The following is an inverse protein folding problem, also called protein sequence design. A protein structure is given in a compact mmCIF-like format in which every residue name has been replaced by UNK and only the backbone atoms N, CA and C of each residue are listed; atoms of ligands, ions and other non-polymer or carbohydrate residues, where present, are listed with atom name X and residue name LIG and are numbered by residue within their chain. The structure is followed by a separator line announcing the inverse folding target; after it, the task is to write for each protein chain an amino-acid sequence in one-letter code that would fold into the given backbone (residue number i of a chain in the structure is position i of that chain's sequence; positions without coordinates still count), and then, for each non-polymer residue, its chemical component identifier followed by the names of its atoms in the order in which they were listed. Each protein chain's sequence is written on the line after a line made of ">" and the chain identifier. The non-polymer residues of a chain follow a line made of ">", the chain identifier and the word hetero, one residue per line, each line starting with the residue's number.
data_IF_857708090942
#
_entry.id   IF_857708090942
#
_cell.length_a   1.000
_cell.length_b   1.000
_cell.length_c   1.000
_cell.angle_alpha   90.00
_cell.angle_beta   90.00
_cell.angle_gamma   90.00
#
_symmetry.space_group_name_H-M   'P 1'
#
loop_
_entity.id
_entity.type
_entity.pdbx_description
1 polymer ?
#
# COMPACT_ATOMS: atom_id res chain seq x y z
N UNK A 1 -13.19 5.58 17.02
CA UNK A 1 -12.29 5.47 16.37
C UNK A 1 -11.49 6.93 16.18
N UNK A 2 -10.15 6.94 16.23
CA UNK A 2 -9.07 8.21 15.35
C UNK A 2 -9.49 8.45 14.47
N UNK A 3 -9.44 9.62 13.63
CA UNK A 3 -9.80 9.65 12.16
C UNK A 3 -8.62 8.96 11.31
N UNK A 4 -7.91 8.68 10.62
CA UNK A 4 -7.18 8.46 9.07
C UNK A 4 -6.16 9.91 9.32
N UNK A 5 -7.06 11.15 9.23
CA UNK A 5 -6.13 12.50 9.09
C UNK A 5 -5.24 13.20 11.24
N UNK A 6 -6.00 12.26 11.65
CA UNK A 6 -5.60 12.41 13.54
C UNK A 6 -4.27 11.14 13.27
N UNK A 7 -4.58 9.74 12.94
CA UNK A 7 -3.63 9.05 12.72
C UNK A 7 -2.23 9.16 12.37
N UNK A 8 -2.57 9.94 11.12
CA UNK A 8 -1.34 10.35 9.80
C UNK A 8 -0.91 11.31 10.41
N UNK A 9 -1.12 12.26 11.49
CA UNK A 9 -0.45 13.22 12.34
C UNK A 9 0.62 12.38 13.78
N UNK A 10 -0.57 11.43 14.23
CA UNK A 10 1.02 11.00 15.46
C UNK A 10 1.60 10.67 14.68
N UNK A 11 1.58 9.38 13.85
CA UNK A 11 2.84 8.67 13.25
C UNK A 11 3.63 9.91 12.47
N UNK A 12 3.26 10.54 11.70
CA UNK A 12 4.07 11.31 11.18
C UNK A 12 5.07 12.41 11.99
N UNK A 13 4.66 12.52 13.51
CA UNK A 13 5.50 13.17 14.44
C UNK A 13 6.62 13.10 14.83
N UNK A 14 6.99 11.44 14.67
CA UNK A 14 8.90 11.29 15.17
C UNK A 14 9.28 10.87 13.48
N UNK A 15 8.50 10.95 12.68
CA UNK A 15 9.01 10.45 11.21
C UNK A 15 9.59 8.79 10.72
N UNK A 16 8.84 7.98 11.93
CA UNK A 16 9.42 6.77 11.40
C UNK A 16 7.61 6.14 11.70
N UNK A 17 7.55 4.37 11.48
CA UNK A 17 6.73 4.02 11.97
C UNK A 17 7.26 2.70 12.71
N UNK A 18 6.95 2.76 13.96
CA UNK A 18 7.18 1.54 15.02
C UNK A 18 6.40 0.44 14.91
N UNK A 19 6.60 -0.79 15.55
CA UNK A 19 5.70 -1.88 15.36
C UNK A 19 4.28 -2.13 16.30
N UNK A 20 3.96 -0.42 16.82
CA UNK A 20 3.20 -0.46 17.81
C UNK A 20 2.17 0.37 16.76
N UNK A 21 2.51 1.19 16.13
CA UNK A 21 1.98 2.46 15.20
C UNK A 21 1.66 1.35 13.77
N UNK A 22 2.43 0.28 13.50
CA UNK A 22 1.79 -0.76 11.97
C UNK A 22 0.43 -1.20 12.87
N UNK A 23 0.40 -1.70 14.25
CA UNK A 23 -0.76 -2.46 14.88
C UNK A 23 -2.65 -1.64 14.63
N UNK A 24 -1.74 0.15 15.68
CA UNK A 24 -2.98 0.93 14.85
C UNK A 24 -3.16 1.32 14.14
N UNK A 25 -2.31 1.48 12.79
CA UNK A 25 -2.67 1.57 11.34
C UNK A 25 -3.57 0.48 10.86
N UNK A 26 -3.00 -1.14 10.96
CA UNK A 26 -4.18 -2.22 10.66
C UNK A 26 -5.40 -2.07 11.09
N UNK A 27 -5.49 -1.93 12.83
CA UNK A 27 -6.74 -2.05 13.55
C UNK A 27 -7.84 -1.11 12.84
N UNK A 28 -7.26 0.16 12.78
CA UNK A 28 -8.09 1.37 11.82
C UNK A 28 -8.45 1.24 10.17
N UNK A 29 -7.52 0.68 9.45
CA UNK A 29 -7.40 0.50 8.01
C UNK A 29 -8.62 -0.83 7.89
N UNK A 30 -8.93 -1.68 8.94
CA UNK A 30 -9.86 -3.03 8.83
C UNK A 30 -10.80 -2.97 9.73
N UNK A 31 -11.08 -1.74 10.13
CA UNK A 31 -12.18 -1.29 10.80
C UNK A 31 -13.53 -1.92 10.51
N UNK A 32 -13.78 -1.50 9.11
CA UNK A 32 -15.12 -2.06 8.71
C UNK A 32 -15.03 -3.62 7.89
N UNK A 33 -13.80 -4.03 7.92
CA UNK A 33 -13.15 -5.52 7.55
C UNK A 33 -12.86 -5.97 6.00
N UNK A 34 -12.85 -4.75 5.23
CA UNK A 34 -12.72 -4.17 3.81
C UNK A 34 -11.34 -3.32 3.51
N UNK A 35 -10.67 -2.96 2.76
CA UNK A 35 -9.36 -1.93 2.93
C UNK A 35 -10.57 -1.23 1.40
N UNK A 36 -10.36 -0.24 1.19
CA UNK A 36 -11.06 0.46 0.28
C UNK A 36 -10.51 1.59 0.17
N UNK A 37 -10.56 2.68 -1.35
CA UNK A 37 -9.62 3.12 -2.04
C UNK A 37 -9.23 4.64 -1.04
N UNK A 38 -9.95 5.19 0.03
CA UNK A 38 -9.64 5.76 0.86
C UNK A 38 -8.72 5.51 2.03
N UNK A 39 -8.73 4.37 2.41
CA UNK A 39 -7.51 3.76 3.55
C UNK A 39 -6.24 3.57 2.71
N UNK A 40 -6.70 2.91 0.99
CA UNK A 40 -5.55 2.73 0.02
C UNK A 40 -4.65 3.88 0.21
N UNK A 41 -5.34 4.70 -0.40
CA UNK A 41 -4.56 6.47 -0.27
C UNK A 41 -3.75 7.07 0.99
N UNK A 42 -4.26 6.55 1.92
CA UNK A 42 -3.60 6.58 3.15
C UNK A 42 -2.88 6.62 3.68
N UNK A 43 -2.59 4.56 3.03
CA UNK A 43 -1.30 3.93 3.20
C UNK A 43 0.00 4.26 2.49
N UNK A 44 -0.49 4.62 0.79
CA UNK A 44 0.50 5.41 0.18
C UNK A 44 1.09 7.21 0.55
N UNK A 45 0.50 7.24 0.98
CA UNK A 45 0.72 8.86 1.97
C UNK A 45 1.38 8.51 2.98
N UNK A 46 1.07 7.51 4.02
CA UNK A 46 2.20 6.94 5.22
C UNK A 46 3.73 6.69 4.61
N UNK A 47 3.27 6.13 3.13
CA UNK A 47 4.68 5.55 2.67
C UNK A 47 5.58 6.22 2.44
N UNK A 48 5.27 6.88 1.89
CA UNK A 48 6.00 8.22 1.14
C UNK A 48 6.90 9.51 1.93
N UNK A 49 5.96 9.46 2.95
CA UNK A 49 5.80 10.55 3.91
C UNK A 49 7.42 10.25 4.73
N UNK A 50 7.09 8.54 5.28
CA UNK A 50 8.02 8.00 6.07
C UNK A 50 9.06 7.13 4.93
N UNK A 51 9.16 7.48 3.67
CA UNK A 51 10.29 6.61 2.98
C UNK A 51 11.27 6.94 2.76
N UNK A 52 12.26 5.71 2.84
CA UNK A 52 13.78 5.84 3.35
C UNK A 52 13.91 6.14 5.08
N UNK A 53 13.30 5.76 5.56
CA UNK A 53 13.49 5.86 7.18
C UNK A 53 13.75 4.44 7.53
N UNK A 54 14.42 4.71 9.10
CA UNK A 54 14.31 3.19 9.52
C UNK A 54 12.59 2.76 10.00
N UNK A 55 12.16 2.65 9.56
CA UNK A 55 10.82 2.27 9.64
C UNK A 55 10.63 0.15 9.94
N UNK A 56 9.44 -0.09 10.77
CA UNK A 56 9.82 -1.17 11.53
C UNK A 56 8.98 -2.60 10.60
N UNK A 57 10.59 -3.82 10.32
CA UNK A 57 9.57 -4.54 8.70
C UNK A 57 8.38 -5.19 8.89
N UNK A 58 7.49 -4.52 10.06
CA UNK A 58 5.95 -5.09 9.85
C UNK A 58 5.51 -4.23 9.10
N UNK A 59 5.85 -2.98 8.40
CA UNK A 59 5.03 -1.82 8.13
C UNK A 59 5.41 -2.29 6.44
N UNK A 60 6.50 -2.70 5.84
CA UNK A 60 6.30 -3.59 4.81
C UNK A 60 5.08 -4.71 4.66
N UNK A 61 5.55 -5.36 5.33
CA UNK A 61 4.04 -6.52 5.10
C UNK A 61 2.63 -5.92 5.53
N UNK A 62 2.75 -4.75 6.25
CA UNK A 62 0.95 -4.53 6.40
C UNK A 62 0.21 -3.49 4.81
N UNK A 63 1.31 -3.00 4.62
CA UNK A 63 0.78 -2.14 3.15
C UNK A 63 1.42 -3.25 2.13
N UNK A 64 1.97 -4.05 1.82
CA UNK A 64 1.80 -4.96 1.17
C UNK A 64 0.72 -5.66 0.97
N UNK A 65 0.40 -6.09 2.24
CA UNK A 65 -1.21 -7.38 2.31
C UNK A 65 -2.23 -6.54 2.40
N UNK A 66 -2.43 -5.31 2.78
CA UNK A 66 -3.47 -4.47 2.31
C UNK A 66 -3.55 -3.96 1.06
N UNK A 67 -2.78 -3.03 0.26
CA UNK A 67 -2.82 -2.94 -0.87
C UNK A 67 -2.54 -3.89 -1.92
N UNK A 68 -2.61 -4.66 -1.47
CA UNK A 68 -3.10 -6.54 -2.40
C UNK A 68 -4.21 -6.94 -1.69
N UNK A 69 -5.06 -6.48 -0.84
CA UNK A 69 -6.29 -7.01 -0.67
C UNK A 69 -7.30 -6.11 -1.54
N UNK A 70 -6.94 -4.95 -1.35
CA UNK A 70 -7.63 -3.65 -2.03
C UNK A 70 -7.86 -3.72 -3.46
N UNK A 71 -6.74 -4.54 -4.24
CA UNK A 71 -6.47 -4.35 -5.71
C UNK A 71 -7.11 -5.83 -6.20
N UNK A 72 -6.81 -7.07 -5.53
CA UNK A 72 -7.63 -7.82 -6.06
C UNK A 72 -8.50 -8.66 -5.40
N UNK A 73 -9.33 -8.22 -4.34
CA UNK A 73 -10.78 -8.47 -3.64
C UNK A 73 -11.55 -7.53 -4.10
N UNK A 74 -11.51 -6.83 -4.93
CA UNK A 74 -12.74 -6.18 -5.61
C UNK A 74 -14.22 -7.00 -6.38
N UNK A 75 -15.12 -6.22 -6.16
CA UNK A 75 -16.54 -6.90 -6.38
C UNK A 75 -16.63 -7.16 -7.99
N UNK A 76 -15.75 -6.86 -8.52
CA UNK A 76 -15.58 -7.02 -10.30
C UNK A 76 -14.33 -7.90 -11.19
N UNK A 77 -13.55 -8.35 -10.38
CA UNK A 77 -12.43 -8.49 -10.78
C UNK A 77 -11.37 -9.40 -9.70
N UNK A 78 -12.31 -10.45 -9.10
CA UNK A 78 -11.35 -10.71 -8.20
C UNK A 78 -10.02 -11.91 -8.79
N UNK A 79 -8.82 -11.56 -8.38
CA UNK A 79 -7.66 -12.06 -9.01
C UNK A 79 -6.72 -11.68 -10.21
N UNK A 80 -7.72 -10.99 -10.40
CA UNK A 80 -6.90 -9.85 -11.80
C UNK A 80 -6.29 -8.45 -10.98
N UNK A 81 -6.21 -7.81 -12.10
CA UNK A 81 -5.78 -6.45 -12.03
C UNK A 81 -6.33 -5.94 -13.73
N UNK A 82 -7.69 -5.16 -13.16
CA UNK A 82 -7.96 -4.42 -14.57
C UNK A 82 -7.09 -3.27 -15.18
N UNK A 83 -8.00 -2.44 -16.05
CA UNK A 83 -7.27 -0.87 -16.25
C UNK A 83 -7.42 0.19 -15.46
N UNK A 84 -8.64 0.22 -14.54
CA UNK A 84 -8.73 1.18 -13.32
C UNK A 84 -7.86 0.94 -12.44
N UNK A 85 -7.55 -0.48 -11.93
CA UNK A 85 -6.55 -0.46 -10.50
C UNK A 85 -5.23 -0.53 -11.57
N UNK A 86 -4.96 -0.99 -12.31
CA UNK A 86 -3.52 -0.47 -12.64
C UNK A 86 -2.97 0.87 -12.92
N UNK A 87 -4.05 1.61 -13.58
CA UNK A 87 -3.71 3.34 -13.43
C UNK A 87 -3.79 3.72 -11.85
N UNK A 88 -4.58 3.56 -11.02
CA UNK A 88 -4.39 3.83 -9.54
C UNK A 88 -3.15 3.29 -9.24
N UNK A 89 -2.41 1.97 -9.30
CA UNK A 89 -1.33 1.79 -9.08
C UNK A 89 0.07 2.37 -9.31
N UNK A 90 -0.42 2.47 -10.73
CA UNK A 90 1.13 3.72 -11.64
C UNK A 90 0.82 4.74 -11.17
N UNK A 91 -0.65 5.57 -10.89
CA UNK A 91 -0.78 7.02 -10.46
C UNK A 91 -0.11 7.21 -8.93
N UNK A 92 -0.06 6.05 -8.06
CA UNK A 92 0.56 6.02 -6.85
C UNK A 92 2.18 5.56 -7.13
N UNK A 93 2.39 4.93 -7.39
CA UNK A 93 3.85 4.58 -7.29
C UNK A 93 4.64 5.33 -7.77
N UNK A 94 4.04 5.65 -8.72
CA UNK A 94 5.10 6.70 -9.97
C UNK A 94 4.91 8.46 -9.70
N UNK A 95 4.08 8.59 -8.69
CA UNK A 95 3.39 9.93 -8.33
C UNK A 95 4.36 10.97 -7.85
N UNK A 96 5.49 10.31 -6.75
CA UNK A 96 5.82 10.97 -5.91
C UNK A 96 7.49 11.16 -6.62
N UNK A 97 7.57 10.10 -7.69
CA UNK A 97 8.56 10.51 -8.96
C UNK A 97 10.10 9.11 -7.94
N UNK A 98 9.86 8.44 -7.28
CA UNK A 98 10.65 7.45 -6.41
C UNK A 98 10.07 6.03 -5.80
N UNK A 99 10.32 4.86 -6.44
CA UNK A 99 9.54 3.79 -6.07
C UNK A 99 10.56 3.36 -5.21
N UNK A 100 10.12 3.22 -4.15
CA UNK A 100 10.58 2.92 -2.82
C UNK A 100 10.97 1.29 -2.60
N UNK A 101 11.52 0.58 -1.29
CA UNK A 101 11.64 -0.53 -1.00
C UNK A 101 10.30 -1.13 -0.98
N UNK A 102 9.05 -0.48 -0.17
CA UNK A 102 8.18 -1.14 0.27
C UNK A 102 7.38 -0.99 -1.24
N UNK A 103 7.20 -0.03 -2.16
CA UNK A 103 6.61 0.18 -3.15
C UNK A 103 7.13 -1.45 -4.15
N UNK A 104 8.62 -1.43 -4.25
CA UNK A 104 8.73 -2.74 -5.04
C UNK A 104 8.80 -4.08 -4.01
N UNK A 105 8.39 -4.22 -2.94
CA UNK A 105 7.93 -5.12 -2.03
C UNK A 105 6.14 -5.85 -2.26
N UNK A 106 5.25 -4.83 -2.82
CA UNK A 106 4.56 -4.72 -3.54
C UNK A 106 4.36 -4.98 -4.72
N UNK A 107 5.17 -4.75 -5.50
CA UNK A 107 5.07 -5.55 -7.19
C UNK A 107 5.18 -6.23 -6.68
N UNK A 108 6.79 -7.05 -6.18
CA UNK A 108 6.76 -8.70 -6.29
C UNK A 108 5.99 -9.51 -6.01
N UNK A 109 5.09 -9.25 -4.99
CA UNK A 109 3.96 -9.54 -4.12
C UNK A 109 3.15 -9.80 -5.22
N UNK A 110 2.49 -9.05 -6.10
CA UNK A 110 1.73 -8.58 -6.98
C UNK A 110 1.71 -9.77 -8.26
N UNK A 111 4.01 -9.60 -8.73
CA UNK A 111 4.36 -10.14 -9.45
C UNK A 111 3.77 -12.21 -9.23
N UNK A 112 4.29 -12.24 -8.27
CA UNK A 112 4.06 -13.79 -7.32
C UNK A 112 2.85 -14.50 -7.19
N UNK A 113 1.85 -13.20 -7.19
CA UNK A 113 0.42 -13.98 -6.69
C UNK A 113 -0.23 -13.80 -8.25
N UNK A 114 0.20 -12.91 -9.35
CA UNK A 114 -0.65 -12.99 -10.46
C UNK A 114 0.43 -13.72 -11.76
N UNK A 115 1.22 -13.80 -11.60
CA UNK A 115 2.52 -14.57 -12.34
C UNK A 115 2.33 -13.57 -14.06
N UNK A 116 1.58 -14.40 -14.92
CA UNK A 116 1.29 -13.90 -16.09
C UNK A 116 0.53 -13.02 -16.39
N UNK A 117 -0.05 -12.84 -15.15
CA UNK A 117 -1.35 -11.90 -15.51
C UNK A 117 -1.56 -10.58 -14.73
N UNK A 118 0.05 -10.34 -14.20
CA UNK A 118 0.64 -8.97 -13.96
C UNK A 118 0.35 -7.92 -15.01
N UNK A 119 -0.31 -6.74 -15.19
CA UNK A 119 -0.47 -5.94 -16.31
C UNK A 119 1.32 -5.37 -16.58
N UNK A 120 1.77 -5.29 -17.82
CA UNK A 120 2.81 -5.39 -18.04
C UNK A 120 3.55 -3.91 -17.77
N UNK A 121 2.57 -2.94 -17.18
CA UNK A 121 2.85 -1.51 -17.10
C UNK A 121 3.60 -1.43 -15.76
N UNK A 122 3.54 -2.16 -14.38
CA UNK A 122 3.62 -2.85 -13.24
C UNK A 122 4.77 -3.48 -13.38
N UNK A 123 4.46 -4.74 -14.35
CA UNK A 123 6.38 -5.15 -14.28
C UNK A 123 7.54 -4.51 -15.08
N UNK A 124 7.00 -3.66 -15.44
CA UNK A 124 8.44 -2.56 -16.31
C UNK A 124 8.95 -1.53 -15.03
N UNK A 125 8.09 -1.73 -14.12
CA UNK A 125 8.65 -0.88 -12.84
C UNK A 125 9.67 -1.49 -12.09
N UNK A 126 9.87 -2.71 -11.94
CA UNK A 126 10.48 -4.42 -11.76
C UNK A 126 12.07 -4.00 -12.20
N UNK A 127 12.11 -3.71 -13.24
CA UNK A 127 13.55 -3.44 -14.79
C UNK A 127 14.32 -2.37 -14.99
#
# INVERSE_FOLDING_TARGET
>A
MKSLEVLKKEILEDGVIDAAEVKEIEEVIYADGTIDQEEADFLFELNDAVSGKSNDSAWEGLFVKAITSFVLDDDGSTGEIDAEEEKYLLDQIQGDGQIDNVEKALLVNLKNTLGESMPQALNNLLN
#
